data_IF_611294369779
#
_entry.id   IF_611294369779
#
_cell.length_a   1.000
_cell.length_b   1.000
_cell.length_c   1.000
_cell.angle_alpha   90.00
_cell.angle_beta   90.00
_cell.angle_gamma   90.00
#
_symmetry.space_group_name_H-M   'P 1'
#
loop_
_entity.id
_entity.type
_entity.pdbx_description
1 polymer ?
#
# COMPACT_ATOMS: atom_id res chain seq x y z
N UNK A 1 -13.81 55.11 -5.26
CA UNK A 1 -13.54 54.13 -4.44
C UNK A 1 -12.63 53.34 -4.51
N UNK A 2 -11.77 53.03 -3.72
CA UNK A 2 -11.10 51.53 -3.67
C UNK A 2 -11.65 50.46 -3.74
N UNK A 3 -11.04 49.40 -4.26
CA UNK A 3 -9.93 48.95 -3.53
C UNK A 3 -9.06 48.12 -4.79
N UNK A 4 -7.67 48.06 -4.82
CA UNK A 4 -7.33 46.88 -5.90
C UNK A 4 -7.25 45.32 -5.35
N UNK A 5 -7.37 44.00 -5.91
CA UNK A 5 -6.55 43.51 -5.45
C UNK A 5 -5.96 42.46 -7.06
N UNK A 6 -4.49 42.27 -7.38
CA UNK A 6 -3.85 41.66 -8.18
C UNK A 6 -3.45 40.73 -7.91
N UNK A 7 -2.65 39.92 -9.34
CA UNK A 7 -2.03 38.62 -9.35
C UNK A 7 -2.43 37.72 -9.81
N UNK A 8 -2.48 37.33 -11.54
CA UNK A 8 -1.14 36.84 -11.81
C UNK A 8 -1.15 35.49 -11.59
N UNK A 9 -0.73 33.97 -12.70
CA UNK A 9 -0.11 34.16 -13.67
C UNK A 9 -1.00 33.39 -14.36
N UNK A 10 -1.59 33.42 -15.59
CA UNK A 10 -1.30 32.86 -17.28
C UNK A 10 -0.84 31.37 -17.03
N UNK A 11 -1.69 30.54 -17.57
CA UNK A 11 -1.54 29.49 -18.30
C UNK A 11 -2.30 29.55 -19.87
N UNK A 12 -1.50 30.22 -20.57
CA UNK A 12 -1.55 30.43 -21.57
C UNK A 12 -1.63 29.50 -22.69
N UNK A 13 -3.37 28.79 -22.69
CA UNK A 13 -3.11 27.98 -23.78
C UNK A 13 -3.19 28.56 -25.04
N UNK A 14 -2.75 29.11 -25.72
CA UNK A 14 -2.68 29.73 -26.76
C UNK A 14 -1.73 28.87 -28.03
N UNK A 15 -2.68 28.41 -28.76
CA UNK A 15 -2.62 28.30 -30.70
C UNK A 15 -3.01 27.18 -30.77
N UNK A 16 -4.44 27.16 -31.47
CA UNK A 16 -4.92 26.41 -32.37
C UNK A 16 -4.34 26.46 -33.99
N UNK A 17 -3.88 25.47 -34.42
CA UNK A 17 -3.48 25.21 -36.06
C UNK A 17 -2.97 23.52 -35.90
N UNK A 18 -3.25 23.08 -36.63
CA UNK A 18 -3.08 21.85 -37.78
C UNK A 18 -2.13 20.52 -37.45
N UNK A 19 -3.22 19.56 -37.52
CA UNK A 19 -2.94 17.99 -37.46
C UNK A 19 -1.41 18.02 -37.73
N UNK A 20 -0.83 17.62 -37.01
CA UNK A 20 0.64 16.44 -37.17
C UNK A 20 0.26 15.19 -36.24
N UNK A 21 -0.44 14.20 -36.64
CA UNK A 21 -0.30 13.01 -36.22
C UNK A 21 0.94 12.52 -35.76
N UNK A 22 1.56 12.88 -34.09
CA UNK A 22 2.57 12.17 -33.39
C UNK A 22 1.49 11.72 -32.33
N UNK A 23 0.88 10.43 -32.90
CA UNK A 23 1.01 9.18 -31.66
C UNK A 23 2.21 9.32 -30.92
N UNK A 24 2.63 10.32 -30.45
CA UNK A 24 4.28 10.19 -29.46
C UNK A 24 2.96 9.15 -28.03
N UNK A 25 3.16 7.70 -27.91
CA UNK A 25 3.10 6.99 -26.80
C UNK A 25 3.41 8.03 -25.47
N UNK A 26 3.05 8.73 -25.37
CA UNK A 26 3.34 9.18 -23.77
C UNK A 26 3.11 8.21 -23.16
N UNK A 27 3.62 7.19 -22.45
CA UNK A 27 3.65 6.53 -21.42
C UNK A 27 2.98 7.34 -20.28
N UNK A 28 2.14 6.74 -19.90
CA UNK A 28 1.25 7.43 -18.80
C UNK A 28 2.76 7.63 -17.31
N UNK A 29 2.79 8.81 -17.00
CA UNK A 29 3.84 9.07 -15.78
C UNK A 29 3.46 7.64 -14.89
N UNK A 30 4.14 6.41 -14.01
CA UNK A 30 3.66 5.65 -13.40
C UNK A 30 3.82 6.71 -12.36
N UNK A 31 2.91 7.04 -11.70
CA UNK A 31 2.70 7.58 -10.22
C UNK A 31 3.26 6.44 -9.25
N UNK A 32 4.66 6.29 -8.78
CA UNK A 32 5.13 5.76 -8.06
C UNK A 32 3.79 5.61 -6.42
N UNK A 33 3.31 4.67 -6.18
CA UNK A 33 3.57 4.67 -5.02
C UNK A 33 4.44 4.07 -3.63
N UNK A 34 5.01 5.06 -3.16
CA UNK A 34 5.78 4.42 -2.18
C UNK A 34 6.00 3.38 -1.80
N UNK A 35 4.79 2.85 -1.13
CA UNK A 35 4.94 1.21 -0.18
C UNK A 35 5.14 0.61 -1.65
N UNK A 36 5.13 0.57 -3.16
CA UNK A 36 5.13 -0.72 -4.04
C UNK A 36 7.14 -0.77 -4.33
N UNK A 37 7.76 0.66 -4.24
CA UNK A 37 9.27 0.98 -3.90
C UNK A 37 9.81 0.47 -2.47
N UNK A 38 8.82 0.44 -1.79
CA UNK A 38 9.97 0.21 -0.18
C UNK A 38 9.54 -1.74 -0.12
N UNK A 39 8.58 -2.31 -0.85
CA UNK A 39 8.15 -3.69 -0.92
C UNK A 39 9.31 -4.12 -1.93
N UNK A 40 9.37 -3.48 -2.89
CA UNK A 40 10.35 -3.91 -4.32
C UNK A 40 11.97 -3.76 -3.09
N UNK A 41 12.10 -2.97 -3.39
CA UNK A 41 13.78 -3.01 -2.23
C UNK A 41 13.43 -3.68 -1.17
N UNK A 42 13.02 -4.31 -0.57
CA UNK A 42 12.61 -4.55 0.95
C UNK A 42 13.33 -4.15 2.00
N UNK A 43 12.43 -2.35 2.14
CA UNK A 43 13.27 -1.62 3.29
C UNK A 43 12.03 -1.94 4.07
N UNK A 44 12.18 -2.66 4.91
CA UNK A 44 11.38 -3.05 6.19
C UNK A 44 11.31 -1.85 7.33
N UNK A 45 12.05 -0.80 7.33
CA UNK A 45 11.51 0.21 8.41
C UNK A 45 10.19 1.02 7.65
N UNK A 46 10.78 1.48 6.47
CA UNK A 46 9.55 2.32 5.51
C UNK A 46 8.02 1.29 5.44
N UNK A 47 8.42 -0.04 4.67
CA UNK A 47 7.01 -0.92 5.10
C UNK A 47 6.41 -0.92 6.72
N UNK A 48 7.30 -0.79 7.75
CA UNK A 48 7.03 -1.27 8.91
C UNK A 48 6.08 0.12 9.32
N UNK A 49 6.73 1.34 8.81
CA UNK A 49 5.92 2.94 9.04
C UNK A 49 4.44 2.96 8.23
N UNK A 50 4.11 2.26 7.22
CA UNK A 50 3.54 2.03 5.94
C UNK A 50 2.35 1.40 6.18
N UNK A 51 2.57 -0.01 6.79
CA UNK A 51 1.66 -1.18 7.60
C UNK A 51 1.23 -0.14 8.77
N UNK A 52 2.05 0.21 9.59
CA UNK A 52 1.31 0.79 10.78
C UNK A 52 0.58 1.76 11.18
N UNK A 53 0.61 2.57 9.99
CA UNK A 53 -0.16 3.40 9.34
C UNK A 53 -1.66 2.81 9.10
N UNK A 54 -1.66 2.09 7.76
CA UNK A 54 -2.66 1.19 7.57
C UNK A 54 -3.72 0.22 8.18
N UNK A 55 -2.76 0.67 9.39
CA UNK A 55 -3.98 -0.63 10.85
C UNK A 55 -3.77 0.22 12.15
N UNK A 56 -3.45 1.47 12.13
CA UNK A 56 -3.67 2.81 13.08
C UNK A 56 -5.06 2.37 13.87
N UNK A 57 -6.35 2.14 13.68
CA UNK A 57 -7.45 1.85 13.66
C UNK A 57 -7.86 0.79 13.39
N UNK A 58 -7.18 -0.60 13.30
CA UNK A 58 -7.57 -1.75 13.73
C UNK A 58 -7.10 -2.48 14.51
N UNK A 59 -7.94 -1.62 15.82
CA UNK A 59 -7.89 -2.66 17.09
C UNK A 59 -8.16 -4.02 17.44
N UNK A 60 -7.74 -5.21 18.17
CA UNK A 60 -8.05 -6.32 17.84
C UNK A 60 -9.47 -6.49 18.35
N UNK A 61 -10.66 -7.43 17.97
CA UNK A 61 -12.09 -7.63 18.91
C UNK A 61 -11.97 -9.10 19.37
N UNK A 62 -10.90 -9.73 20.16
CA UNK A 62 -11.00 -11.08 20.52
C UNK A 62 -12.56 -11.79 20.33
N UNK A 63 -12.81 -13.16 20.45
CA UNK A 63 -13.98 -13.72 20.23
C UNK A 63 -13.88 -14.88 20.57
N UNK A 64 -14.89 -16.11 20.99
CA UNK A 64 -14.56 -17.80 21.16
C UNK A 64 -13.98 -18.12 19.79
N UNK A 65 -14.53 -17.66 18.35
CA UNK A 65 -13.85 -18.04 17.15
C UNK A 65 -13.11 -17.42 16.69
N UNK A 66 -12.44 -16.46 17.13
CA UNK A 66 -11.30 -15.68 16.77
C UNK A 66 -10.09 -14.83 18.20
N UNK A 67 -9.52 -16.08 19.01
CA UNK A 67 -9.00 -15.90 20.03
C UNK A 67 -7.78 -14.17 20.07
N UNK A 68 -7.37 -13.94 18.69
CA UNK A 68 -6.64 -13.14 18.29
C UNK A 68 -7.54 -11.76 18.14
N UNK A 69 -8.60 -11.65 17.71
CA UNK A 69 -9.52 -10.84 17.35
C UNK A 69 -9.00 -9.92 15.92
N UNK A 70 -8.39 -10.25 15.41
CA UNK A 70 -7.78 -10.15 14.09
C UNK A 70 -8.48 -10.44 12.44
N UNK A 71 -9.12 -11.60 12.58
CA UNK A 71 -9.21 -12.05 11.34
C UNK A 71 -9.90 -11.26 10.37
N UNK A 72 -10.97 -10.30 11.03
CA UNK A 72 -11.72 -8.99 10.22
C UNK A 72 -10.69 -7.92 9.67
N UNK A 73 -9.72 -7.83 10.79
CA UNK A 73 -8.11 -6.63 10.45
C UNK A 73 -7.53 -7.04 9.45
N UNK A 74 -7.19 -7.93 9.39
CA UNK A 74 -6.50 -8.41 8.48
C UNK A 74 -6.99 -8.66 6.75
N UNK A 75 -7.80 -9.08 6.81
CA UNK A 75 -9.12 -9.14 5.46
C UNK A 75 -9.48 -7.32 5.28
N UNK A 76 -9.45 -6.47 6.00
CA UNK A 76 -9.43 -4.60 5.61
C UNK A 76 -7.99 -4.58 5.29
N UNK A 77 -7.00 -4.72 5.97
CA UNK A 77 -5.63 -4.96 5.43
C UNK A 77 -4.95 -5.22 4.15
N UNK A 78 -5.86 -6.40 3.78
CA UNK A 78 -5.08 -6.58 2.01
C UNK A 78 -6.53 -5.84 1.34
N UNK A 79 -7.24 -5.67 1.74
CA UNK A 79 -8.26 -4.72 0.85
C UNK A 79 -7.21 -3.25 1.30
N UNK A 80 -7.23 -2.75 1.98
CA UNK A 80 -6.34 -1.19 1.60
C UNK A 80 -5.57 -1.34 1.16
N UNK A 81 -4.10 -2.71 0.89
CA UNK A 81 -3.42 -2.96 0.08
C UNK A 81 -3.58 -3.37 -0.96
N UNK A 82 -4.84 -3.26 -1.88
CA UNK A 82 -5.06 -3.56 -3.44
C UNK A 82 -6.32 -2.45 -3.83
N UNK A 83 -6.10 -1.03 -2.94
CA UNK A 83 -5.89 -0.03 -3.71
C UNK A 83 -4.71 1.01 -4.19
N UNK A 84 -3.42 0.32 -4.28
CA UNK A 84 -2.28 0.38 -4.71
C UNK A 84 -2.54 -0.47 -6.25
N UNK A 85 -2.43 0.27 -7.39
CA UNK A 85 -2.59 0.32 -8.41
C UNK A 85 -0.87 -0.72 -8.49
N UNK A 86 -0.01 -0.69 -7.89
CA UNK A 86 1.25 -1.39 -8.08
C UNK A 86 1.05 -2.80 -7.11
N UNK A 87 0.24 -3.69 -6.10
CA UNK A 87 -0.12 -4.18 -5.65
C UNK A 87 -1.39 -5.19 -5.96
N UNK A 88 -0.93 -6.47 -5.79
CA UNK A 88 -1.52 -7.24 -4.99
C UNK A 88 -1.62 -8.02 -3.91
N UNK A 89 -2.04 -8.44 -3.13
CA UNK A 89 -2.54 -8.55 -1.57
C UNK A 89 -3.59 -10.01 -1.59
N UNK A 90 -3.00 -11.10 -1.05
CA UNK A 90 -3.81 -12.14 -0.80
C UNK A 90 -3.47 -12.17 0.44
N UNK A 91 -3.91 -13.32 1.05
CA UNK A 91 -3.99 -13.77 2.51
C UNK A 91 -3.80 -15.11 2.52
N UNK A 92 -1.95 -15.40 3.00
CA UNK A 92 -1.41 -16.87 3.10
C UNK A 92 -2.60 -17.81 3.79
N UNK A 93 -2.11 -17.07 5.36
CA UNK A 93 -2.51 -17.56 6.22
C UNK A 93 -3.15 -16.58 7.73
N UNK A 94 -3.74 -17.12 8.75
CA UNK A 94 -4.40 -15.96 9.71
C UNK A 94 -3.94 -17.01 11.27
N UNK A 95 -3.31 -16.03 11.76
CA UNK A 95 -2.02 -16.24 12.92
C UNK A 95 -1.73 -17.88 12.86
N UNK A 96 -1.06 -18.35 11.94
CA UNK A 96 -0.70 -19.97 11.50
C UNK A 96 0.71 -20.06 11.60
N UNK A 97 1.26 -19.09 12.35
CA UNK A 97 2.80 -18.72 12.85
C UNK A 97 2.81 -19.11 14.23
N UNK A 98 3.29 -20.10 14.66
CA UNK A 98 3.21 -20.43 16.55
C UNK A 98 4.83 -19.62 16.99
N UNK A 99 5.11 -18.45 16.89
CA UNK A 99 5.36 -17.51 17.67
C UNK A 99 4.63 -16.89 18.87
N UNK A 100 5.50 -15.82 19.22
CA UNK A 100 5.01 -15.59 20.92
C UNK A 100 5.02 -13.76 20.42
N UNK A 101 3.80 -12.99 20.02
CA UNK A 101 2.31 -13.80 19.48
C UNK A 101 2.73 -14.48 18.10
N UNK A 102 1.74 -14.51 17.81
CA UNK A 102 1.49 -15.57 16.51
C UNK A 102 1.77 -14.43 15.41
N UNK A 103 2.34 -15.42 14.08
CA UNK A 103 2.08 -14.20 12.68
C UNK A 103 0.80 -15.29 12.13
N UNK A 104 0.43 -13.81 11.21
CA UNK A 104 -0.13 -14.04 9.88
C UNK A 104 0.66 -13.60 8.39
N UNK A 105 0.28 -15.00 7.78
CA UNK A 105 0.82 -14.44 5.85
C UNK A 105 0.28 -13.74 5.54
N UNK A 106 0.39 -12.67 4.40
CA UNK A 106 -0.08 -12.62 3.43
C UNK A 106 1.25 -12.08 2.13
N UNK A 107 0.40 -12.93 0.82
CA UNK A 107 1.41 -13.18 -0.32
C UNK A 107 1.31 -11.09 -0.86
N UNK A 108 2.21 -10.72 -1.30
CA UNK A 108 2.31 -9.74 -2.32
C UNK A 108 2.79 -9.87 -3.65
N UNK A 109 1.58 -9.69 -4.70
CA UNK A 109 2.34 -9.48 -5.59
C UNK A 109 2.95 -7.78 -6.24
N UNK A 110 4.02 -7.01 -6.44
CA UNK A 110 4.48 -6.03 -6.57
C UNK A 110 4.91 -5.88 -8.05
N UNK A 111 4.34 -4.98 -8.38
CA UNK A 111 4.80 -4.72 -10.05
C UNK A 111 5.45 -3.26 -10.09
N UNK A 112 6.80 -3.02 -9.70
CA UNK A 112 7.66 -1.79 -9.63
C UNK A 112 8.62 -1.30 -11.34
N UNK A 113 8.87 -0.56 -11.66
CA UNK A 113 9.75 -0.44 -12.88
C UNK A 113 9.50 -1.33 -14.07
N UNK A 114 7.93 -1.90 -14.11
CA UNK A 114 7.46 -3.26 -14.73
C UNK A 114 8.41 -4.24 -14.57
N UNK A 115 8.64 -4.76 -13.64
CA UNK A 115 9.29 -5.93 -12.80
C UNK A 115 8.11 -6.39 -11.73
N UNK A 116 8.21 -7.36 -11.78
CA UNK A 116 7.14 -8.22 -11.06
C UNK A 116 7.31 -8.95 -10.09
N UNK A 117 7.02 -9.04 -8.75
CA UNK A 117 8.34 -9.46 -7.89
C UNK A 117 6.94 -10.37 -6.73
N UNK A 118 7.53 -11.29 -6.22
CA UNK A 118 6.39 -12.01 -5.33
C UNK A 118 6.95 -11.97 -4.14
N UNK A 119 6.37 -11.59 -3.17
CA UNK A 119 7.00 -11.61 -1.53
C UNK A 119 5.72 -11.82 -0.25
N UNK A 120 6.21 -12.29 0.52
CA UNK A 120 5.15 -12.76 1.80
C UNK A 120 5.92 -11.92 2.86
N UNK A 121 4.61 -11.45 3.25
CA UNK A 121 4.78 -10.57 4.40
C UNK A 121 3.98 -11.10 6.00
N UNK A 122 5.03 -10.92 6.94
CA UNK A 122 4.23 -11.60 7.90
C UNK A 122 4.22 -10.59 8.84
N UNK A 123 2.94 -10.50 9.93
CA UNK A 123 2.43 -10.24 10.41
C UNK A 123 1.95 -10.55 12.04
N UNK A 124 2.30 -9.80 12.88
CA UNK A 124 2.73 -10.18 14.62
C UNK A 124 0.73 -9.96 14.47
N UNK A 125 0.21 -10.92 15.36
CA UNK A 125 -1.00 -11.41 15.17
C UNK A 125 -1.22 -11.14 16.62
N UNK A 126 -1.70 -9.90 17.03
CA UNK A 126 -1.51 -10.35 19.33
C UNK A 126 -2.90 -9.82 19.66
N UNK A 127 -3.43 -10.28 20.64
CA UNK A 127 -4.70 -9.88 20.89
C UNK A 127 -4.81 -8.06 21.71
N UNK A 128 -3.48 -7.34 21.69
CA UNK A 128 -3.33 -6.28 22.53
C UNK A 128 -2.87 -5.00 21.46
N UNK A 129 -2.84 -5.69 19.93
CA UNK A 129 -2.32 -3.97 19.38
C UNK A 129 -2.71 -4.54 17.90
N UNK A 130 -2.74 -3.33 17.27
CA UNK A 130 -3.27 -3.78 15.97
C UNK A 130 -1.99 -4.40 14.96
N UNK A 131 -2.12 -5.32 13.99
CA UNK A 131 -1.82 -5.80 13.29
C UNK A 131 0.33 -5.00 12.92
N UNK A 132 0.91 -5.55 13.21
CA UNK A 132 2.49 -5.32 13.41
C UNK A 132 2.87 -5.94 12.17
N UNK A 133 4.07 -5.26 11.13
CA UNK A 133 4.74 -5.71 10.26
C UNK A 133 5.58 -6.61 11.09
N UNK A 134 6.21 -7.84 10.98
CA UNK A 134 7.15 -8.72 11.02
C UNK A 134 8.43 -8.42 10.71
N UNK A 135 8.41 -8.93 9.23
CA UNK A 135 9.23 -9.04 8.29
C UNK A 135 8.56 -9.10 6.53
N UNK A 136 9.07 -8.89 5.71
CA UNK A 136 9.17 -9.48 3.96
C UNK A 136 10.22 -10.77 3.97
N UNK A 137 9.77 -11.77 3.14
CA UNK A 137 10.70 -12.26 2.94
C UNK A 137 10.13 -13.11 1.41
N UNK A 138 11.08 -13.81 0.71
CA UNK A 138 10.49 -14.60 -0.53
C UNK A 138 9.71 -16.02 -0.15
N UNK A 139 8.96 -16.38 -1.41
CA UNK A 139 8.49 -17.21 -1.26
C UNK A 139 8.95 -18.54 -1.13
#
# INVERSE_FOLDING_TARGET
MKIKKTLETVALCGALSLALLFFKCEKEPICHEEICEFIYYENDSLIKKEIASLTSDLLPKPSDDDRWGHSENLDILIERLNKYNCLAATKVCYACIKTLPPQSEVKLVVTYNKEINTKIMDLSTSDKVPLRYARLHNK
#
